data_IF_642025102785
#
_entry.id   IF_642025102785
#
_cell.length_a   1.000
_cell.length_b   1.000
_cell.length_c   1.000
_cell.angle_alpha   90.00
_cell.angle_beta   90.00
_cell.angle_gamma   90.00
#
_symmetry.space_group_name_H-M   'P 1'
#
loop_
_entity.id
_entity.type
_entity.pdbx_description
1 polymer ?
#
# COMPACT_ATOMS: atom_id res chain seq x y z
N UNK A 1 -3.66 4.04 17.11
CA UNK A 1 -5.05 4.29 17.44
C UNK A 1 -5.34 2.83 17.53
N UNK A 2 -6.34 2.13 18.35
CA UNK A 2 -7.42 1.21 18.91
C UNK A 2 -8.42 1.58 18.90
N UNK A 3 -9.15 0.77 17.13
CA UNK A 3 -10.28 1.24 17.14
C UNK A 3 -11.36 -0.17 18.25
N UNK A 4 -11.01 -1.00 18.59
CA UNK A 4 -11.45 -1.43 19.85
C UNK A 4 -12.11 -1.07 20.94
N UNK A 5 -10.60 -0.15 21.42
CA UNK A 5 -10.71 0.64 22.44
C UNK A 5 -11.55 1.97 22.44
N UNK A 6 -10.97 2.40 21.12
CA UNK A 6 -12.08 3.94 20.42
C UNK A 6 -11.25 4.53 21.08
N UNK A 7 -9.66 4.63 21.04
CA UNK A 7 -8.85 5.59 21.56
C UNK A 7 -7.70 5.99 20.61
N UNK A 8 -7.09 7.02 20.78
CA UNK A 8 -5.91 7.35 19.82
C UNK A 8 -5.39 8.07 20.56
N UNK A 9 -3.77 8.26 20.15
CA UNK A 9 -2.56 9.38 20.84
C UNK A 9 -1.80 10.20 19.69
N UNK A 10 -2.75 10.86 18.98
CA UNK A 10 -1.99 11.63 17.87
C UNK A 10 -1.51 13.40 18.55
N UNK A 11 -1.79 13.58 20.10
CA UNK A 11 -1.10 14.31 20.63
C UNK A 11 -0.08 14.29 21.35
N UNK A 12 0.84 13.18 20.98
CA UNK A 12 1.77 11.80 21.73
C UNK A 12 3.12 13.33 21.17
N UNK A 13 4.07 13.22 22.12
CA UNK A 13 5.78 13.75 21.48
C UNK A 13 5.91 13.09 20.22
N UNK A 14 5.46 11.95 20.11
CA UNK A 14 6.39 11.07 19.11
C UNK A 14 5.59 11.32 17.49
N UNK A 15 4.52 12.03 17.77
CA UNK A 15 3.61 12.60 16.22
C UNK A 15 4.08 13.36 16.32
N UNK A 16 4.08 14.69 16.86
CA UNK A 16 4.66 15.99 17.27
C UNK A 16 6.30 15.93 16.66
N UNK A 17 7.25 15.11 16.94
CA UNK A 17 8.21 15.30 16.33
C UNK A 17 8.14 14.45 14.90
N UNK A 18 7.02 13.33 14.64
CA UNK A 18 6.98 13.36 13.06
C UNK A 18 6.79 14.19 12.24
N UNK A 19 5.84 15.19 12.71
CA UNK A 19 5.40 16.08 11.64
C UNK A 19 7.22 17.20 11.74
N UNK A 20 7.31 17.78 12.61
CA UNK A 20 8.79 18.37 12.60
C UNK A 20 9.67 17.37 11.82
N UNK A 21 10.36 16.41 11.72
CA UNK A 21 11.14 15.62 10.92
C UNK A 21 10.33 15.83 9.27
N UNK A 22 9.07 15.59 9.62
CA UNK A 22 8.47 15.23 7.84
C UNK A 22 9.05 17.10 7.07
N UNK A 23 8.75 17.91 8.00
CA UNK A 23 8.85 18.99 7.53
C UNK A 23 10.56 19.96 7.20
N UNK A 24 11.31 18.92 8.39
CA UNK A 24 12.66 19.29 7.95
C UNK A 24 13.13 18.64 6.73
N UNK A 25 12.83 17.10 6.49
CA UNK A 25 13.12 16.26 4.78
C UNK A 25 12.74 17.12 4.20
N UNK A 26 11.28 17.62 4.12
CA UNK A 26 10.73 17.94 3.04
C UNK A 26 11.81 19.80 2.46
N UNK A 27 11.99 19.88 3.07
CA UNK A 27 12.95 21.26 3.16
C UNK A 27 14.10 21.43 2.61
N UNK A 28 14.94 19.99 2.98
CA UNK A 28 16.41 19.15 2.37
C UNK A 28 15.83 18.60 1.16
N UNK A 29 15.25 17.95 0.47
CA UNK A 29 15.11 17.40 -0.48
C UNK A 29 14.19 17.87 -1.55
N UNK A 30 13.64 19.26 -1.32
CA UNK A 30 13.01 19.60 -2.00
C UNK A 30 11.59 18.84 -3.17
N UNK A 31 11.77 19.47 -4.22
CA UNK A 31 10.32 18.62 -4.94
C UNK A 31 11.65 18.16 -6.55
N UNK A 32 12.63 17.69 -6.13
CA UNK A 32 13.62 16.95 -7.31
C UNK A 32 13.54 15.87 -7.56
N UNK A 33 12.41 15.50 -8.71
CA UNK A 33 12.28 13.86 -8.79
C UNK A 33 13.53 13.69 -8.98
N UNK A 34 14.56 14.13 -9.70
CA UNK A 34 15.77 13.31 -10.25
C UNK A 34 16.55 12.50 -8.87
N UNK A 35 16.09 13.09 -7.79
CA UNK A 35 16.64 12.56 -6.34
C UNK A 35 16.04 11.45 -5.94
N UNK A 36 14.74 11.52 -6.23
CA UNK A 36 14.21 10.20 -5.99
C UNK A 36 14.77 8.76 -6.54
N UNK A 37 14.84 9.27 -7.85
CA UNK A 37 15.88 7.86 -8.53
C UNK A 37 17.19 7.45 -8.40
N UNK A 38 17.72 8.09 -7.47
CA UNK A 38 19.36 8.25 -6.92
C UNK A 38 19.72 7.54 -5.33
N UNK A 39 17.90 7.46 -4.99
CA UNK A 39 18.06 7.46 -3.11
C UNK A 39 18.06 6.13 -2.77
N UNK A 40 18.98 5.41 -2.19
CA UNK A 40 19.21 4.36 -1.62
C UNK A 40 17.99 3.36 -1.07
N UNK A 41 16.87 3.89 -0.48
CA UNK A 41 15.51 3.35 -0.46
C UNK A 41 14.13 3.84 -1.04
N UNK A 42 13.57 3.61 -1.86
CA UNK A 42 12.14 4.20 -2.44
C UNK A 42 11.04 3.21 -1.84
N UNK A 43 10.57 3.98 -1.53
CA UNK A 43 9.14 3.71 -1.28
C UNK A 43 7.95 3.20 -2.76
N UNK A 44 7.59 2.19 -2.98
CA UNK A 44 7.04 1.55 -4.05
C UNK A 44 5.74 0.53 -3.36
N UNK A 45 4.66 0.53 -4.45
CA UNK A 45 3.56 -0.03 -4.33
C UNK A 45 3.72 -1.04 -5.65
N UNK A 46 3.77 -2.03 -5.03
CA UNK A 46 3.87 -3.35 -6.37
C UNK A 46 2.66 -4.15 -6.34
N UNK A 47 2.14 -3.48 -7.88
CA UNK A 47 0.52 -3.62 -8.32
C UNK A 47 0.71 -4.92 -9.01
N UNK A 48 1.51 -5.18 -9.67
CA UNK A 48 1.78 -6.15 -10.83
C UNK A 48 3.47 -6.52 -10.99
N UNK A 49 3.57 -7.77 -12.24
CA UNK A 49 4.60 -8.16 -12.53
C UNK A 49 5.37 -6.96 -13.57
N UNK A 50 4.68 -6.38 -14.12
CA UNK A 50 4.79 -5.47 -15.15
C UNK A 50 5.99 -4.23 -14.14
N UNK A 51 5.30 -3.69 -12.58
CA UNK A 51 6.14 -2.92 -11.88
C UNK A 51 7.49 -3.56 -11.32
N UNK A 52 7.35 -4.96 -10.97
CA UNK A 52 8.74 -5.92 -10.58
C UNK A 52 9.87 -5.79 -11.98
N UNK A 53 9.19 -5.93 -13.40
CA UNK A 53 10.37 -5.73 -14.26
C UNK A 53 10.89 -4.24 -14.46
N UNK A 54 9.90 -3.24 -14.64
CA UNK A 54 10.21 -2.10 -14.45
C UNK A 54 11.25 -1.47 -13.01
N UNK A 55 11.36 -2.18 -12.20
CA UNK A 55 12.39 -2.00 -10.74
C UNK A 55 13.35 -2.52 -11.09
N UNK A 56 13.18 -4.22 -11.95
CA UNK A 56 14.87 -4.91 -12.39
C UNK A 56 15.50 -3.85 -12.95
N UNK A 57 15.03 -3.33 -14.26
CA UNK A 57 15.25 -2.86 -15.05
C UNK A 57 16.18 -1.33 -14.84
N UNK A 58 15.21 -0.34 -14.19
CA UNK A 58 15.96 0.38 -13.21
C UNK A 58 17.39 0.67 -12.77
N UNK A 59 17.23 -0.60 -11.86
CA UNK A 59 18.32 -1.15 -10.85
C UNK A 59 19.24 -2.20 -11.61
N UNK A 60 18.74 -2.09 -12.54
CA UNK A 60 20.08 -3.53 -13.45
C UNK A 60 19.91 -4.45 -12.52
N UNK A 61 18.72 -4.92 -11.20
CA UNK A 61 19.18 -6.13 -10.55
C UNK A 61 19.36 -6.22 -9.22
N UNK A 62 20.26 -4.93 -9.24
CA UNK A 62 20.70 -4.81 -8.14
C UNK A 62 19.67 -4.07 -6.83
N UNK A 63 18.36 -4.48 -6.58
CA UNK A 63 17.74 -4.40 -5.70
C UNK A 63 16.94 -5.37 -4.58
N UNK A 64 16.55 -4.86 -3.63
CA UNK A 64 16.06 -5.93 -2.72
C UNK A 64 14.31 -5.52 -1.96
N UNK A 65 13.98 -6.31 -2.24
CA UNK A 65 11.99 -5.67 -1.64
C UNK A 65 12.44 -5.93 0.21
N UNK A 66 12.24 -4.64 0.66
CA UNK A 66 12.17 -4.62 2.40
C UNK A 66 10.69 -3.87 2.72
N UNK A 67 10.29 -4.28 3.86
CA UNK A 67 8.82 -3.90 4.30
C UNK A 67 9.42 -2.11 5.02
N UNK A 68 7.95 -1.59 5.50
CA UNK A 68 8.55 -0.15 5.97
C UNK A 68 8.85 -0.71 7.35
N UNK A 69 9.99 -0.68 8.02
CA UNK A 69 10.18 -1.10 9.23
C UNK A 69 9.65 -0.75 10.56
N UNK A 70 9.20 -1.88 10.82
CA UNK A 70 8.81 -1.85 12.25
C UNK A 70 8.79 -2.72 13.35
N UNK A 71 8.39 -2.31 14.61
CA UNK A 71 9.11 -3.49 15.49
C UNK A 71 9.07 -4.91 16.03
N UNK A 72 7.85 -5.37 15.05
CA UNK A 72 7.19 -7.09 14.74
C UNK A 72 7.39 -7.50 13.92
N UNK A 73 7.40 -6.97 12.70
CA UNK A 73 7.23 -7.75 11.66
C UNK A 73 8.69 -7.12 10.67
N UNK A 74 8.58 -7.97 9.21
CA UNK A 74 9.46 -7.57 8.14
C UNK A 74 8.87 -6.28 7.70
N UNK A 75 7.56 -5.33 8.25
CA UNK A 75 7.39 -4.18 7.48
C UNK A 75 6.25 -4.14 6.42
N UNK A 76 6.31 -5.40 5.53
CA UNK A 76 5.35 -5.30 4.13
C UNK A 76 3.77 -5.61 4.66
N UNK A 77 3.09 -5.14 3.38
CA UNK A 77 1.50 -5.42 3.89
C UNK A 77 1.07 -5.14 2.66
N UNK A 78 0.05 -6.26 2.61
CA UNK A 78 -0.80 -6.46 1.41
C UNK A 78 -2.28 -4.90 1.03
N UNK A 79 -2.06 -4.35 0.67
CA UNK A 79 -3.15 -3.64 -0.18
C UNK A 79 -4.38 -3.87 -0.74
N UNK A 80 -5.64 -4.25 -0.11
CA UNK A 80 -6.96 -5.02 -0.81
C UNK A 80 -6.88 -3.82 -2.10
N UNK A 81 -6.81 -3.79 -3.44
CA UNK A 81 -7.41 -3.29 -4.78
C UNK A 81 -8.79 -3.22 -4.75
N UNK A 82 -9.25 -4.33 -4.62
CA UNK A 82 -10.77 -4.48 -5.12
C UNK A 82 -11.64 -5.22 -3.88
N UNK A 83 -12.40 -4.65 -3.10
CA UNK A 83 -13.29 -5.39 -2.57
C UNK A 83 -14.88 -5.55 -2.62
N UNK A 84 -15.08 -7.12 -2.63
CA UNK A 84 -16.39 -6.93 -3.12
C UNK A 84 -18.04 -7.17 -1.45
N UNK A 85 -18.83 -6.56 -1.29
CA UNK A 85 -19.11 -6.63 -0.23
C UNK A 85 -21.11 -6.89 -0.86
N UNK A 86 -21.88 -8.01 -0.13
CA UNK A 86 -23.17 -8.31 -0.38
C UNK A 86 -23.83 -7.40 0.84
N UNK A 87 -24.81 -7.00 0.49
CA UNK A 87 -25.54 -6.32 1.10
C UNK A 87 -26.86 -6.71 1.77
N UNK A 88 -26.56 -6.97 3.06
CA UNK A 88 -27.60 -7.54 3.83
C UNK A 88 -28.88 -7.66 3.79
N UNK A 89 -29.31 -6.45 3.15
CA UNK A 89 -30.65 -6.49 2.64
C UNK A 89 -31.08 -6.98 1.75
N UNK A 90 -30.28 -7.31 0.45
CA UNK A 90 -30.37 -8.08 -0.41
C UNK A 90 -31.77 -9.53 -0.74
N UNK A 91 -32.59 -9.21 -1.56
CA UNK A 91 -33.11 -10.42 -1.32
C UNK A 91 -32.48 -11.21 -2.71
N UNK A 92 -31.31 -11.01 -3.37
CA UNK A 92 -30.64 -11.97 -4.16
C UNK A 92 -29.45 -12.59 -3.84
N UNK A 93 -29.36 -12.50 -2.68
CA UNK A 93 -27.66 -12.74 -1.85
C UNK A 93 -27.16 -13.95 -2.64
N UNK A 94 -27.97 -15.19 -3.32
CA UNK A 94 -27.47 -16.05 -4.07
C UNK A 94 -26.63 -15.91 -5.31
N UNK A 95 -27.61 -15.29 -6.01
CA UNK A 95 -26.85 -14.67 -7.78
C UNK A 95 -25.57 -13.55 -7.35
N UNK A 96 -25.96 -12.77 -6.04
CA UNK A 96 -24.61 -11.77 -6.04
C UNK A 96 -23.48 -12.57 -5.89
N UNK A 97 -23.63 -13.82 -4.85
CA UNK A 97 -22.66 -14.44 -4.56
C UNK A 97 -21.80 -15.34 -5.18
N UNK A 98 -22.62 -15.46 -6.64
CA UNK A 98 -22.44 -16.51 -8.03
C UNK A 98 -21.56 -15.29 -8.43
N UNK A 99 -22.00 -14.05 -8.73
CA UNK A 99 -21.16 -12.83 -9.14
C UNK A 99 -19.51 -12.61 -8.50
N UNK A 100 -19.32 -13.20 -7.09
CA UNK A 100 -18.13 -12.41 -6.58
C UNK A 100 -17.75 -13.83 -6.86
N UNK A 101 -18.06 -15.22 -6.76
CA UNK A 101 -17.38 -16.69 -7.09
C UNK A 101 -16.21 -16.56 -8.34
N UNK A 102 -17.60 -15.69 -9.66
CA UNK A 102 -17.11 -15.91 -10.96
C UNK A 102 -15.62 -14.66 -11.33
N UNK A 103 -15.76 -13.79 -10.17
CA UNK A 103 -14.13 -13.01 -10.24
C UNK A 103 -12.85 -13.05 -8.99
N UNK A 104 -13.80 -14.27 -8.05
CA UNK A 104 -12.71 -14.81 -8.03
C UNK A 104 -11.96 -16.77 -8.50
N UNK A 105 -12.60 -16.96 -9.48
CA UNK A 105 -12.15 -17.68 -10.53
C UNK A 105 -10.65 -17.61 -10.94
N UNK A 106 -10.07 -19.15 -10.76
CA UNK A 106 -8.90 -18.75 -11.86
C UNK A 106 -8.45 -18.21 -13.27
N UNK A 107 -9.68 -18.72 -14.26
CA UNK A 107 -9.57 -17.99 -14.95
C UNK A 107 -9.90 -16.80 -14.99
N UNK A 108 -10.83 -15.98 -14.06
CA UNK A 108 -10.87 -14.51 -14.12
C UNK A 108 -9.38 -13.69 -13.80
N UNK A 109 -8.96 -14.42 -12.77
CA UNK A 109 -7.76 -13.87 -12.33
C UNK A 109 -6.69 -13.60 -13.24
N UNK A 110 -6.65 -14.91 -14.11
CA UNK A 110 -5.29 -14.60 -14.91
C UNK A 110 -5.41 -13.98 -16.02
N UNK A 111 -6.61 -13.40 -16.55
CA UNK A 111 -6.71 -12.57 -17.44
C UNK A 111 -6.48 -10.92 -16.98
N UNK A 112 -6.21 -10.63 -15.48
CA UNK A 112 -5.98 -9.96 -14.76
C UNK A 112 -4.71 -9.40 -14.70
N UNK A 113 -3.54 -8.92 -15.45
CA UNK A 113 -2.50 -8.23 -15.46
C UNK A 113 -2.43 -6.81 -14.97
N UNK A 114 -3.25 -6.34 -14.53
CA UNK A 114 -2.91 -5.29 -13.83
C UNK A 114 -2.73 -4.96 -12.37
N UNK A 115 -3.29 -6.35 -11.80
CA UNK A 115 -3.04 -6.04 -10.40
C UNK A 115 -2.71 -8.19 -9.76
N UNK A 116 -2.15 -7.78 -8.77
CA UNK A 116 -1.93 -9.65 -8.51
C UNK A 116 -3.42 -10.45 -8.26
N UNK A 117 -3.15 -11.52 -8.47
CA UNK A 117 -4.37 -12.18 -8.38
C UNK A 117 -4.35 -12.55 -6.66
N UNK A 118 -5.48 -13.14 -6.22
CA UNK A 118 -5.78 -13.32 -5.07
C UNK A 118 -5.62 -15.22 -4.62
N UNK A 119 -5.14 -15.59 -5.69
CA UNK A 119 -5.09 -17.03 -5.73
C UNK A 119 -3.40 -17.10 -5.94
N UNK A 120 -2.88 -17.84 -4.81
CA UNK A 120 -1.55 -18.41 -4.74
C UNK A 120 -1.21 -19.18 -6.27
N UNK A 121 -2.06 -19.79 -6.41
CA UNK A 121 -1.44 -20.79 -7.25
C UNK A 121 -1.84 -19.79 -8.90
N UNK A 122 -2.45 -19.20 -9.16
CA UNK A 122 -2.67 -18.61 -10.31
C UNK A 122 -1.43 -17.55 -10.14
N UNK A 123 -0.93 -17.02 -9.45
CA UNK A 123 -0.04 -16.22 -9.12
C UNK A 123 1.47 -17.15 -9.71
N UNK A 124 1.64 -18.04 -8.69
CA UNK A 124 3.15 -19.12 -9.23
C UNK A 124 2.66 -19.70 -10.54
N UNK A 125 1.75 -19.50 -10.78
CA UNK A 125 1.63 -19.94 -12.77
C UNK A 125 2.08 -18.09 -13.72
N UNK A 126 1.26 -17.37 -13.01
CA UNK A 126 1.49 -16.04 -13.77
C UNK A 126 3.08 -15.68 -13.53
N UNK A 127 3.78 -15.89 -12.73
CA UNK A 127 5.22 -15.26 -12.37
C UNK A 127 6.20 -16.67 -13.43
N UNK A 128 5.74 -17.88 -13.06
CA UNK A 128 6.50 -18.69 -14.16
C UNK A 128 6.64 -18.44 -15.61
N UNK A 129 5.42 -18.17 -16.26
CA UNK A 129 4.76 -17.73 -17.59
C UNK A 129 5.90 -16.47 -17.87
N UNK A 130 5.71 -15.38 -17.02
CA UNK A 130 6.56 -14.24 -16.88
C UNK A 130 8.24 -14.81 -17.25
N UNK A 131 8.35 -15.40 -16.33
CA UNK A 131 9.88 -15.90 -16.51
C UNK A 131 10.15 -16.37 -18.05
N UNK A 132 9.07 -17.51 -18.35
CA UNK A 132 9.25 -17.95 -19.25
C UNK A 132 9.29 -17.31 -20.99
N UNK A 133 8.44 -16.54 -20.87
CA UNK A 133 7.55 -16.17 -22.07
C UNK A 133 7.65 -14.39 -22.23
N UNK A 134 7.93 -13.64 -20.53
CA UNK A 134 7.96 -12.32 -20.87
C UNK A 134 6.17 -11.30 -19.90
N UNK A 135 6.10 -10.46 -20.03
CA UNK A 135 5.25 -10.23 -19.62
C UNK A 135 4.98 -9.14 -20.73
N UNK A 136 3.44 -9.20 -21.45
CA UNK A 136 2.94 -8.25 -22.80
C UNK A 136 1.85 -7.17 -22.10
N UNK A 137 1.93 -6.07 -22.57
CA UNK A 137 0.82 -5.13 -22.31
C UNK A 137 1.03 -4.11 -23.17
N UNK A 138 -0.09 -4.12 -24.21
CA UNK A 138 -0.12 -3.48 -25.61
C UNK A 138 0.90 -3.91 -26.38
N UNK A 139 1.77 -2.93 -26.72
CA UNK A 139 2.68 -2.96 -27.38
C UNK A 139 4.04 -3.30 -26.96
N UNK A 140 4.05 -3.40 -25.11
CA UNK A 140 5.32 -3.21 -24.59
C UNK A 140 5.46 -4.34 -24.05
N UNK A 141 6.86 -4.84 -23.95
CA UNK A 141 7.25 -6.50 -23.66
C UNK A 141 8.28 -5.93 -22.12
N UNK A 142 7.87 -6.80 -21.61
CA UNK A 142 8.84 -6.82 -20.24
C UNK A 142 9.31 -7.88 -19.90
N UNK A 143 10.53 -8.01 -19.27
CA UNK A 143 11.53 -8.90 -19.15
C UNK A 143 11.10 -9.23 -17.68
N UNK A 144 11.36 -10.79 -16.78
CA UNK A 144 11.38 -10.69 -15.30
C UNK A 144 12.00 -11.90 -15.57
N UNK A 145 13.74 -12.15 -14.73
CA UNK A 145 14.07 -13.25 -14.29
C UNK A 145 13.60 -14.09 -13.05
N UNK A 146 14.42 -14.95 -13.20
CA UNK A 146 14.22 -16.23 -11.60
C UNK A 146 15.19 -15.27 -10.82
N UNK A 147 15.66 -14.47 -10.50
CA UNK A 147 16.34 -14.10 -9.42
C UNK A 147 15.35 -12.62 -8.85
N UNK A 148 14.17 -12.20 -10.06
CA UNK A 148 13.75 -11.15 -9.87
C UNK A 148 11.97 -11.75 -9.30
N UNK A 149 12.13 -13.05 -10.09
CA UNK A 149 10.60 -13.74 -9.30
C UNK A 149 11.10 -14.76 -8.18
N UNK A 150 12.11 -14.59 -7.58
CA UNK A 150 12.35 -15.20 -6.42
C UNK A 150 12.56 -14.11 -5.66
N UNK A 151 12.69 -13.08 -5.71
CA UNK A 151 12.90 -11.65 -4.68
C UNK A 151 10.78 -11.34 -4.57
N UNK A 152 10.18 -11.72 -5.39
CA UNK A 152 9.00 -11.63 -5.46
C UNK A 152 7.71 -12.31 -4.33
N UNK A 153 8.73 -14.43 -4.70
CA UNK A 153 7.84 -14.76 -3.97
C UNK A 153 8.14 -14.57 -2.22
N UNK A 154 9.63 -14.10 -2.23
CA UNK A 154 10.29 -14.25 -0.85
C UNK A 154 9.16 -13.04 -0.17
N UNK A 155 9.40 -11.85 -0.91
CA UNK A 155 8.53 -10.77 -0.20
C UNK A 155 6.91 -11.29 -0.27
N UNK A 156 6.00 -12.28 -1.06
CA UNK A 156 4.70 -12.23 -1.02
C UNK A 156 5.08 -13.36 0.41
N UNK A 157 5.69 -14.12 0.66
CA UNK A 157 5.64 -15.10 1.50
C UNK A 157 5.84 -14.89 3.02
N UNK A 158 6.50 -14.06 2.65
CA UNK A 158 7.07 -12.98 4.45
C UNK A 158 6.09 -11.93 4.85
N UNK A 159 5.13 -11.49 3.70
CA UNK A 159 3.62 -10.38 3.86
C UNK A 159 2.66 -11.39 4.71
N UNK A 160 2.46 -11.07 5.72
CA UNK A 160 1.23 -11.52 6.54
C UNK A 160 0.15 -10.51 7.00
N UNK A 161 0.94 -8.91 6.70
CA UNK A 161 -0.15 -7.67 7.22
C UNK A 161 -1.06 -7.14 6.30
N UNK A 162 -2.17 -6.98 6.77
CA UNK A 162 -3.02 -6.85 5.95
C UNK A 162 -2.97 -4.88 6.35
N UNK A 163 -3.02 -4.08 5.02
CA UNK A 163 -3.10 -2.83 5.28
C UNK A 163 -4.49 -2.20 5.58
N UNK A 164 -4.92 -1.55 7.04
CA UNK A 164 -6.48 -1.41 7.46
C UNK A 164 -6.15 0.38 6.59
N UNK A 165 -6.96 0.81 5.72
CA UNK A 165 -7.11 1.65 5.49
C UNK A 165 -8.58 2.31 6.22
N UNK A 166 -7.98 4.00 6.70
CA UNK A 166 -9.44 4.43 6.98
C UNK A 166 -9.50 5.86 6.31
N UNK A 167 -9.83 6.30 5.30
CA UNK A 167 -9.44 6.91 4.82
C UNK A 167 -9.95 8.42 5.44
N UNK A 168 -10.97 8.21 6.07
CA UNK A 168 -11.51 9.31 6.94
C UNK A 168 -10.38 10.02 7.51
N UNK A 169 -9.80 9.10 8.75
CA UNK A 169 -8.42 9.62 9.45
C UNK A 169 -7.56 10.12 8.60
N UNK A 170 -6.85 9.29 7.85
CA UNK A 170 -6.09 9.91 6.74
C UNK A 170 -6.23 11.17 6.33
N UNK A 171 -7.40 11.58 6.01
CA UNK A 171 -8.14 13.07 5.22
C UNK A 171 -7.58 13.97 6.57
N UNK A 172 -8.45 13.52 7.86
CA UNK A 172 -8.15 14.42 9.14
C UNK A 172 -6.56 14.78 9.03
N UNK A 173 -5.87 13.69 9.41
CA UNK A 173 -3.98 13.94 9.62
C UNK A 173 -3.63 14.48 8.24
N UNK A 174 -3.98 14.62 7.22
CA UNK A 174 -3.29 15.38 5.83
C UNK A 174 -3.60 16.91 6.02
N UNK A 175 -5.12 16.73 6.31
CA UNK A 175 -5.84 18.62 6.09
C UNK A 175 -5.01 19.61 7.67
N UNK A 176 -4.64 18.56 8.65
CA UNK A 176 -4.32 19.31 10.03
C UNK A 176 -3.09 19.77 9.57
N UNK A 177 -1.60 18.21 9.06
CA UNK A 177 -0.93 18.43 8.79
C UNK A 177 -0.39 19.37 7.65
N UNK A 178 -0.98 19.56 6.85
CA UNK A 178 -0.54 20.81 5.49
C UNK A 178 -1.08 21.80 6.08
N UNK A 179 -1.65 22.55 7.35
CA UNK A 179 -2.05 24.32 7.79
C UNK A 179 -0.18 23.82 8.42
N UNK A 180 0.21 22.88 8.84
CA UNK A 180 1.11 22.83 9.78
C UNK A 180 2.75 23.34 8.86
N UNK A 181 3.08 22.60 7.32
CA UNK A 181 3.49 22.48 6.51
C UNK A 181 3.04 23.68 5.82
N UNK A 182 2.38 24.55 5.61
CA UNK A 182 2.16 25.56 5.55
C UNK A 182 2.26 26.92 6.31
N UNK A 183 2.87 26.53 7.50
CA UNK A 183 3.44 27.84 8.33
C UNK A 183 2.61 28.47 9.06
N UNK A 184 1.03 27.61 9.00
CA UNK A 184 -0.28 28.52 9.37
C UNK A 184 -0.14 28.64 10.94
N UNK A 185 -0.08 26.98 11.46
CA UNK A 185 0.02 26.66 12.73
C UNK A 185 1.22 25.47 13.30
N UNK A 186 1.31 25.55 14.62
CA UNK A 186 2.63 25.15 14.97
C UNK A 186 2.22 23.48 15.06
N UNK A 187 3.43 22.45 15.02
CA UNK A 187 2.87 20.81 15.25
C UNK A 187 2.31 20.45 16.46
N UNK A 188 2.33 20.64 17.39
CA UNK A 188 1.36 20.62 18.53
C UNK A 188 0.09 21.03 18.17
N UNK A 189 0.13 22.62 17.47
CA UNK A 189 -1.56 22.88 17.06
C UNK A 189 -1.90 21.50 16.44
N UNK A 190 -0.90 21.20 15.33
CA UNK A 190 -1.77 19.93 14.02
C UNK A 190 -2.30 19.10 15.00
N UNK A 191 -0.78 18.63 16.02
CA UNK A 191 -1.53 17.51 16.32
C UNK A 191 -2.92 17.29 17.50
N UNK A 192 -2.39 18.37 18.34
CA UNK A 192 -3.71 18.23 19.17
C UNK A 192 -5.36 18.53 18.04
N UNK A 193 -5.61 19.44 16.97
CA UNK A 193 -6.40 19.34 15.74
C UNK A 193 -6.95 17.86 15.74
N UNK A 194 -5.48 17.10 15.52
CA UNK A 194 -6.04 15.73 15.00
C UNK A 194 -6.21 14.79 16.00
N UNK A 195 -6.26 14.71 16.66
CA UNK A 195 -6.19 14.42 18.31
C UNK A 195 -7.90 14.30 18.22
N UNK A 196 -8.32 15.70 18.22
CA UNK A 196 -9.59 16.32 18.64
C UNK A 196 -10.60 15.32 17.38
N UNK A 197 -10.31 15.47 16.42
CA UNK A 197 -11.29 15.16 15.19
C UNK A 197 -11.10 13.84 15.45
N UNK A 198 -9.81 13.24 15.12
CA UNK A 198 -9.83 11.88 15.32
C UNK A 198 -10.39 10.89 16.02
N UNK A 199 -10.25 11.55 17.25
CA UNK A 199 -11.31 10.91 18.67
C UNK A 199 -12.53 11.04 18.82
N UNK A 200 -13.21 12.94 17.93
CA UNK A 200 -14.21 12.60 17.72
C UNK A 200 -15.47 11.31 16.31
N UNK A 201 -13.89 11.01 15.81
CA UNK A 201 -14.65 10.30 14.28
C UNK A 201 -14.66 8.75 15.02
N UNK A 202 -14.09 8.31 16.06
CA UNK A 202 -13.46 7.46 16.68
C UNK A 202 -15.21 6.88 17.37
N UNK A 203 -15.82 8.10 18.04
CA UNK A 203 -16.63 7.93 18.66
C UNK A 203 -17.73 7.72 18.12
N UNK A 204 -17.90 8.56 17.18
CA UNK A 204 -19.21 8.08 15.91
C UNK A 204 -19.12 6.54 15.09
N UNK A 205 -17.94 5.94 15.18
CA UNK A 205 -18.38 4.31 14.63
C UNK A 205 -18.38 3.42 15.98
N UNK A 206 -18.46 3.91 17.36
CA UNK A 206 -19.25 2.87 18.16
C UNK A 206 -20.45 3.03 18.41
#
# INVERSE_FOLDING_TARGET
>A
MDLEAGTCSFDSEDYISLLEECAAAASEFGSDSAALYNSLLQFELLQNLIRVSTISDNYGGAYAFVGVPNETTNGSMFSPDLCFAISSASGKKDAAWQLVRSCLSDEHQQMNITSFPTSACVLDAMINDAVENGVHYYEYEYELDEADAAKLRGLISETQTVQDAYPAMLNIMAEDAAQFFAGQITAEQAAAYTQNRVSTWLAEQG
#
